data_IF_995500777580
#
_entry.id   IF_995500777580
#
_cell.length_a   1.000
_cell.length_b   1.000
_cell.length_c   1.000
_cell.angle_alpha   90.00
_cell.angle_beta   90.00
_cell.angle_gamma   90.00
#
_symmetry.space_group_name_H-M   'P 1'
#
loop_
_entity.id
_entity.type
_entity.pdbx_description
1 polymer ?
#
# COMPACT_ATOMS: atom_id res chain seq x y z
N UNK A 1 32.87 16.30 6.77
CA UNK A 1 32.90 17.13 7.88
C UNK A 1 32.81 18.55 7.08
N UNK A 2 31.39 18.93 7.33
CA UNK A 2 31.14 20.40 7.51
C UNK A 2 30.33 20.80 8.62
N UNK A 3 30.70 21.22 9.57
CA UNK A 3 30.30 22.42 10.44
C UNK A 3 29.32 23.35 10.22
N UNK A 4 28.04 23.23 10.24
CA UNK A 4 27.11 24.51 10.11
C UNK A 4 27.07 24.69 11.58
N UNK A 5 27.39 26.38 11.83
CA UNK A 5 26.79 26.89 13.35
C UNK A 5 25.17 27.43 13.33
N UNK A 6 24.29 27.21 13.60
CA UNK A 6 23.10 27.36 13.50
C UNK A 6 22.93 28.31 14.85
N UNK A 7 22.91 29.40 15.38
CA UNK A 7 22.70 29.65 16.28
C UNK A 7 21.23 30.18 16.15
N UNK A 8 20.17 29.60 17.25
CA UNK A 8 18.66 30.12 17.82
C UNK A 8 18.91 31.25 18.71
N UNK A 9 18.48 32.11 18.58
CA UNK A 9 18.04 32.93 19.58
C UNK A 9 16.26 32.51 20.02
N UNK A 10 15.66 32.27 20.87
CA UNK A 10 14.71 32.22 22.21
C UNK A 10 14.17 33.32 22.19
N UNK A 11 13.09 34.22 21.20
CA UNK A 11 12.25 35.20 21.82
C UNK A 11 11.34 34.86 22.73
N UNK A 12 11.50 35.24 24.06
CA UNK A 12 10.12 35.87 24.76
C UNK A 12 8.80 36.75 24.06
N UNK A 13 8.25 36.26 23.55
CA UNK A 13 6.86 37.05 23.52
C UNK A 13 6.02 36.08 22.66
N UNK A 14 5.04 35.11 23.58
CA UNK A 14 3.28 35.09 23.32
C UNK A 14 3.03 34.67 24.05
N UNK A 15 3.45 34.34 25.52
CA UNK A 15 2.83 33.42 26.68
C UNK A 15 1.85 34.51 27.29
N UNK A 16 0.96 35.04 27.10
CA UNK A 16 0.13 35.71 27.89
C UNK A 16 -0.63 34.93 29.22
N UNK A 17 -0.73 35.18 30.34
CA UNK A 17 -1.02 34.51 31.53
C UNK A 17 -2.68 34.39 31.16
N UNK A 18 -3.22 32.91 31.94
CA UNK A 18 -4.13 33.07 33.21
C UNK A 18 -4.28 32.10 34.13
N UNK A 19 -4.08 31.84 35.07
CA UNK A 19 -3.26 31.19 36.18
C UNK A 19 -4.73 29.80 36.80
N UNK A 20 -4.09 28.88 37.01
CA UNK A 20 -4.97 27.93 37.65
C UNK A 20 -4.37 26.12 38.11
N UNK A 21 -3.79 26.69 39.44
CA UNK A 21 -3.43 25.25 39.60
C UNK A 21 -3.67 24.11 39.11
N UNK A 22 -2.48 23.49 38.47
CA UNK A 22 -2.05 21.95 39.32
C UNK A 22 -0.35 21.56 38.45
N UNK A 23 0.77 21.93 38.90
CA UNK A 23 1.55 21.20 38.01
C UNK A 23 1.60 20.15 38.18
N UNK A 24 1.65 19.19 36.46
CA UNK A 24 1.69 17.77 36.52
C UNK A 24 2.96 17.59 36.28
N UNK A 25 3.82 16.91 37.25
CA UNK A 25 5.27 16.36 37.14
C UNK A 25 4.90 15.36 35.79
N UNK A 26 5.16 15.80 34.73
CA UNK A 26 5.34 14.90 33.63
C UNK A 26 6.53 14.25 33.54
N UNK A 27 6.68 12.65 33.91
CA UNK A 27 7.30 12.06 33.27
C UNK A 27 7.05 11.45 32.28
N UNK A 28 8.17 11.56 31.20
CA UNK A 28 8.33 11.56 29.55
C UNK A 28 8.97 12.12 28.71
N UNK A 29 10.28 11.47 28.54
CA UNK A 29 11.33 11.96 27.85
C UNK A 29 11.72 12.25 26.58
N UNK A 30 10.51 12.55 26.15
CA UNK A 30 10.43 13.33 24.48
C UNK A 30 9.68 14.16 24.33
N UNK A 31 10.07 15.11 23.64
CA UNK A 31 9.53 16.63 23.23
C UNK A 31 9.81 16.36 21.59
N UNK A 32 8.48 16.60 20.98
CA UNK A 32 8.79 18.04 19.54
C UNK A 32 8.77 19.07 19.33
N UNK A 33 9.70 19.44 19.25
CA UNK A 33 9.92 21.32 19.09
C UNK A 33 10.31 21.69 17.69
N UNK A 34 9.02 22.25 17.07
CA UNK A 34 9.31 22.55 15.78
C UNK A 34 10.20 23.33 15.12
N UNK A 35 11.25 23.13 14.28
CA UNK A 35 12.11 23.94 13.81
C UNK A 35 12.37 24.58 12.76
N UNK A 36 11.87 25.97 12.30
CA UNK A 36 11.80 26.66 11.22
C UNK A 36 13.11 26.78 10.18
N UNK A 37 13.28 25.57 9.61
CA UNK A 37 14.27 25.95 8.66
C UNK A 37 14.47 27.72 8.00
N UNK A 38 15.74 28.26 7.92
CA UNK A 38 15.82 29.62 6.94
C UNK A 38 15.74 28.70 5.81
N UNK A 39 15.29 29.78 4.70
CA UNK A 39 14.80 29.58 3.28
C UNK A 39 16.67 28.80 2.23
N UNK A 40 17.67 28.92 2.39
CA UNK A 40 18.73 28.83 1.73
C UNK A 40 19.14 27.26 1.97
N UNK A 41 18.63 26.37 2.67
CA UNK A 41 18.97 25.20 2.40
C UNK A 41 18.34 23.87 0.86
N UNK A 42 19.36 23.00 0.61
CA UNK A 42 19.14 22.46 -0.73
C UNK A 42 17.71 21.30 -0.07
N UNK A 43 17.28 20.80 -1.02
CA UNK A 43 15.88 20.41 -0.86
C UNK A 43 15.59 18.87 -0.15
N UNK A 44 17.00 18.21 -0.61
CA UNK A 44 17.00 17.33 0.34
C UNK A 44 16.94 17.20 2.27
N UNK A 45 16.59 18.19 2.95
CA UNK A 45 16.27 18.32 4.01
C UNK A 45 15.24 18.57 4.64
N UNK A 46 14.35 18.87 3.82
CA UNK A 46 12.89 19.74 4.23
C UNK A 46 12.12 18.63 5.03
N UNK A 47 12.53 17.32 5.28
CA UNK A 47 11.82 16.34 6.17
C UNK A 47 12.09 15.59 7.07
N UNK A 48 13.61 16.14 7.64
CA UNK A 48 14.48 15.40 8.86
C UNK A 48 13.50 15.54 10.25
N UNK A 49 13.18 14.98 11.38
CA UNK A 49 12.78 14.82 12.08
C UNK A 49 14.43 14.11 12.81
N UNK A 50 14.37 15.65 13.74
CA UNK A 50 15.14 15.13 15.19
C UNK A 50 14.72 14.97 16.29
N UNK A 51 15.25 13.35 16.88
CA UNK A 51 14.89 13.20 18.29
C UNK A 51 16.59 13.51 18.91
N UNK A 52 16.29 14.82 19.90
CA UNK A 52 16.69 15.26 21.11
C UNK A 52 16.58 14.07 22.60
N UNK A 53 17.87 13.70 22.98
CA UNK A 53 17.96 13.05 24.08
C UNK A 53 18.74 13.55 24.85
N UNK A 54 18.17 14.16 26.55
CA UNK A 54 18.96 14.96 27.11
C UNK A 54 19.53 13.67 27.90
N UNK A 55 20.89 13.95 28.55
CA UNK A 55 21.80 13.33 29.46
C UNK A 55 22.00 13.95 30.66
N UNK A 56 21.18 13.74 31.81
CA UNK A 56 21.30 13.82 33.41
C UNK A 56 21.56 15.82 34.12
N UNK A 57 20.62 15.90 35.13
CA UNK A 57 20.76 16.79 35.75
C UNK A 57 21.11 18.06 36.01
N UNK A 58 19.91 18.98 36.30
CA UNK A 58 19.89 20.41 36.62
C UNK A 58 20.16 20.12 38.38
N UNK A 59 21.24 21.40 38.22
CA UNK A 59 21.25 22.16 39.80
C UNK A 59 21.81 23.02 39.27
N UNK A 60 20.62 24.71 39.80
CA UNK A 60 20.78 25.69 39.57
C UNK A 60 21.37 27.07 38.00
N UNK A 61 19.72 27.15 38.09
CA UNK A 61 19.94 28.48 36.90
C UNK A 61 20.37 30.09 37.51
N UNK A 62 21.56 30.10 37.10
CA UNK A 62 22.54 31.00 37.16
C UNK A 62 23.73 31.36 36.14
N UNK A 63 23.63 30.73 34.79
CA UNK A 63 24.43 30.86 33.97
C UNK A 63 23.66 30.47 32.22
N UNK A 64 23.72 31.26 30.94
CA UNK A 64 22.99 30.94 29.85
C UNK A 64 24.11 30.25 29.09
N UNK A 65 24.63 29.04 29.27
CA UNK A 65 25.39 28.22 28.68
C UNK A 65 25.01 27.78 27.32
N UNK A 66 25.44 28.35 26.08
CA UNK A 66 25.30 27.95 24.53
C UNK A 66 25.12 26.23 24.59
N UNK A 67 24.19 26.27 24.58
CA UNK A 67 24.09 24.53 24.19
C UNK A 67 24.22 24.30 22.50
N UNK A 68 25.55 23.98 22.32
CA UNK A 68 25.53 23.27 21.09
C UNK A 68 24.58 21.73 20.34
N UNK A 69 23.92 21.93 19.63
CA UNK A 69 23.34 20.85 19.00
C UNK A 69 24.20 20.46 18.06
N UNK A 70 24.91 19.33 18.20
CA UNK A 70 25.57 18.42 16.70
C UNK A 70 24.40 18.02 16.20
N UNK A 71 23.63 17.80 15.12
CA UNK A 71 22.97 17.38 14.12
C UNK A 71 23.89 16.39 13.38
N UNK A 72 23.94 15.35 13.38
CA UNK A 72 24.82 14.28 12.72
C UNK A 72 23.71 13.39 11.58
N UNK A 73 23.46 14.18 10.29
CA UNK A 73 22.80 13.58 9.28
C UNK A 73 23.96 12.30 8.71
N UNK A 74 23.70 10.85 9.00
CA UNK A 74 23.88 9.88 8.45
C UNK A 74 22.96 9.95 7.35
N UNK A 75 23.56 9.92 6.01
CA UNK A 75 23.17 9.63 4.96
C UNK A 75 22.79 8.08 4.68
N UNK A 76 21.32 7.97 4.72
CA UNK A 76 21.01 6.34 4.21
C UNK A 76 21.80 6.68 2.92
N UNK A 77 22.93 5.96 3.01
CA UNK A 77 23.01 5.39 1.80
C UNK A 77 22.12 3.94 1.64
N UNK A 78 20.80 3.84 1.28
CA UNK A 78 19.73 3.02 1.11
C UNK A 78 20.39 1.74 0.68
N UNK A 79 20.45 0.65 1.45
CA UNK A 79 20.85 -0.58 1.15
C UNK A 79 19.52 -0.69 0.41
N UNK A 80 19.83 -1.32 -1.01
CA UNK A 80 18.93 -1.41 -1.72
C UNK A 80 18.03 -2.49 -1.80
N UNK A 81 16.48 -2.61 -1.22
CA UNK A 81 15.74 -3.14 -0.67
C UNK A 81 15.33 -4.39 -2.17
N UNK A 82 15.89 -5.58 -2.08
CA UNK A 82 15.83 -6.26 -2.75
C UNK A 82 14.90 -7.43 -2.49
N UNK A 83 14.03 -7.56 -3.54
CA UNK A 83 12.74 -8.64 -3.14
C UNK A 83 13.38 -10.02 -3.27
N UNK A 84 13.77 -11.28 -2.84
CA UNK A 84 14.33 -12.55 -3.25
C UNK A 84 13.35 -13.10 -4.55
N UNK A 85 14.53 -14.04 -5.13
CA UNK A 85 13.86 -14.81 -5.89
C UNK A 85 12.87 -15.66 -4.98
N UNK A 86 11.77 -16.40 -5.65
CA UNK A 86 10.62 -17.45 -5.10
C UNK A 86 10.78 -17.05 -3.56
N UNK A 87 10.26 -16.05 -3.30
CA UNK A 87 9.88 -15.25 -1.94
C UNK A 87 8.63 -14.81 -1.76
N UNK A 88 7.53 -14.55 -3.25
CA UNK A 88 6.51 -13.98 -2.98
C UNK A 88 5.53 -15.29 -3.61
N UNK A 89 4.28 -14.93 -3.14
CA UNK A 89 2.97 -15.83 -3.09
C UNK A 89 1.99 -15.02 -3.68
N UNK A 90 1.81 -15.13 -5.00
CA UNK A 90 0.35 -14.48 -5.71
C UNK A 90 -0.92 -14.78 -5.20
N UNK A 91 -1.68 -14.31 -4.83
CA UNK A 91 -3.13 -14.52 -3.96
C UNK A 91 -3.93 -14.11 -5.88
N UNK A 92 -4.04 -14.74 -6.48
CA UNK A 92 -4.86 -14.33 -7.86
C UNK A 92 -6.43 -14.54 -7.62
N UNK A 93 -7.40 -13.57 -7.76
CA UNK A 93 -8.58 -13.34 -6.99
C UNK A 93 -8.96 -13.42 -8.46
N UNK A 94 -9.87 -14.85 -9.08
CA UNK A 94 -10.70 -15.18 -9.79
C UNK A 94 -11.97 -15.69 -10.12
N UNK A 95 -13.03 -15.91 -8.33
CA UNK A 95 -13.81 -15.87 -7.89
C UNK A 95 -15.19 -15.22 -8.32
N UNK A 96 -14.90 -13.63 -8.72
CA UNK A 96 -16.04 -13.13 -8.95
C UNK A 96 -17.34 -13.45 -9.45
N UNK A 97 -18.35 -13.62 -9.35
CA UNK A 97 -19.79 -13.66 -10.27
C UNK A 97 -19.84 -13.25 -11.26
N UNK A 98 -18.96 -11.75 -11.21
CA UNK A 98 -19.11 -10.73 -12.56
C UNK A 98 -20.78 -10.51 -13.23
N UNK A 99 -21.89 -9.87 -12.28
CA UNK A 99 -22.77 -9.78 -12.16
C UNK A 99 -23.70 -8.49 -13.03
N UNK A 100 -22.34 -7.80 -12.99
CA UNK A 100 -22.52 -6.06 -13.75
C UNK A 100 -22.26 -6.16 -15.51
N UNK A 101 -21.73 -7.48 -16.04
CA UNK A 101 -21.19 -7.96 -17.70
C UNK A 101 -22.64 -8.57 -18.13
N UNK A 102 -23.30 -8.70 -17.47
CA UNK A 102 -24.80 -9.58 -18.60
C UNK A 102 -24.57 -11.20 -19.38
N UNK A 103 -23.50 -11.01 -19.01
CA UNK A 103 -22.52 -12.59 -19.59
C UNK A 103 -23.34 -13.58 -18.86
N UNK A 104 -23.08 -14.75 -19.56
CA UNK A 104 -23.62 -16.29 -19.26
C UNK A 104 -22.26 -16.60 -18.56
N UNK A 105 -21.26 -16.04 -18.76
CA UNK A 105 -19.93 -16.61 -17.60
C UNK A 105 -19.40 -15.63 -16.87
N UNK A 106 -18.81 -15.85 -15.71
CA UNK A 106 -17.92 -15.11 -15.04
C UNK A 106 -16.89 -14.16 -16.04
N UNK A 107 -16.86 -12.90 -15.72
CA UNK A 107 -16.37 -11.75 -16.48
C UNK A 107 -14.23 -12.17 -16.95
N UNK A 108 -14.03 -12.27 -15.98
CA UNK A 108 -12.89 -12.73 -15.68
C UNK A 108 -12.26 -14.00 -16.54
N UNK A 109 -13.42 -14.59 -17.41
CA UNK A 109 -13.25 -15.70 -18.10
C UNK A 109 -13.63 -15.68 -19.47
N UNK A 110 -14.14 -14.32 -19.25
CA UNK A 110 -14.60 -14.04 -21.15
C UNK A 110 -13.26 -13.44 -21.79
N UNK A 111 -13.32 -14.28 -23.10
CA UNK A 111 -12.28 -14.02 -24.00
C UNK A 111 -11.97 -12.26 -24.37
N UNK A 112 -10.33 -11.96 -23.99
CA UNK A 112 -10.32 -11.09 -24.65
C UNK A 112 -8.86 -10.62 -25.50
N UNK A 113 -8.86 -11.01 -27.15
CA UNK A 113 -8.31 -11.14 -27.85
C UNK A 113 -8.26 -13.00 -28.15
N UNK A 114 -8.85 -13.84 -27.57
CA UNK A 114 -9.25 -14.90 -27.72
C UNK A 114 -8.54 -15.69 -26.91
N UNK A 115 -7.98 -15.16 -25.38
CA UNK A 115 -7.32 -15.60 -24.39
C UNK A 115 -8.39 -15.03 -23.18
N UNK A 116 -8.84 -16.21 -22.23
CA UNK A 116 -9.26 -15.57 -20.78
C UNK A 116 -8.46 -14.39 -19.85
N UNK A 117 -9.56 -13.38 -19.99
CA UNK A 117 -8.95 -12.04 -19.05
C UNK A 117 -8.10 -12.31 -17.56
N UNK A 118 -8.23 -13.27 -17.08
CA UNK A 118 -7.63 -14.15 -15.48
C UNK A 118 -6.49 -14.63 -16.57
N UNK A 119 -5.80 -15.32 -17.64
CA UNK A 119 -4.96 -15.18 -18.02
C UNK A 119 -3.71 -14.44 -17.91
N UNK A 120 -4.22 -13.46 -18.25
CA UNK A 120 -3.32 -12.56 -18.78
C UNK A 120 -2.35 -11.88 -17.37
N UNK A 121 -3.04 -11.56 -16.38
CA UNK A 121 -2.38 -11.49 -15.36
C UNK A 121 -1.78 -12.92 -14.74
N UNK A 122 -2.26 -14.23 -14.69
CA UNK A 122 -1.60 -15.11 -13.91
C UNK A 122 -0.35 -15.10 -15.16
N UNK A 123 -0.17 -14.77 -16.48
CA UNK A 123 1.22 -15.36 -17.02
C UNK A 123 2.03 -14.13 -16.92
N UNK A 124 1.51 -12.84 -16.09
CA UNK A 124 2.46 -12.10 -15.88
C UNK A 124 3.07 -12.14 -14.85
N UNK A 125 2.52 -12.52 -13.45
CA UNK A 125 3.09 -13.02 -12.37
C UNK A 125 3.73 -14.65 -12.55
N UNK A 126 3.52 -15.36 -13.57
CA UNK A 126 3.90 -16.64 -14.12
C UNK A 126 5.51 -16.48 -14.14
N UNK A 127 5.56 -15.27 -15.06
CA UNK A 127 7.44 -14.89 -15.46
C UNK A 127 7.74 -14.29 -14.39
N UNK A 128 7.46 -13.92 -13.44
CA UNK A 128 8.28 -13.42 -12.47
C UNK A 128 9.29 -13.71 -11.87
N UNK A 129 10.31 -13.44 -11.34
CA UNK A 129 11.42 -14.43 -10.55
C UNK A 129 11.54 -14.61 -9.00
N UNK A 130 11.08 -13.30 -8.52
CA UNK A 130 10.60 -12.84 -7.23
C UNK A 130 9.21 -14.59 -7.33
N UNK A 131 8.11 -14.50 -7.79
CA UNK A 131 6.80 -15.38 -7.73
C UNK A 131 7.54 -16.72 -7.89
N UNK A 132 7.13 -16.91 -6.35
CA UNK A 132 7.22 -18.67 -6.64
C UNK A 132 5.85 -19.45 -6.35
N UNK A 133 4.81 -19.13 -6.41
CA UNK A 133 3.76 -19.99 -6.92
C UNK A 133 2.42 -18.54 -6.71
N UNK A 134 1.61 -19.11 -7.60
CA UNK A 134 0.00 -18.85 -7.52
C UNK A 134 -0.96 -19.54 -7.11
N UNK A 135 -1.47 -18.80 -5.89
CA UNK A 135 -2.91 -19.37 -5.93
C UNK A 135 -4.04 -18.72 -6.02
N UNK A 136 -4.26 -19.53 -6.89
CA UNK A 136 -5.69 -19.27 -7.69
C UNK A 136 -6.96 -19.35 -7.20
N UNK A 137 -7.55 -18.36 -6.38
CA UNK A 137 -8.97 -18.27 -5.87
C UNK A 137 -10.02 -18.34 -7.06
N UNK A 138 -10.70 -19.71 -7.43
CA UNK A 138 -11.71 -19.68 -8.35
C UNK A 138 -12.42 -20.70 -7.88
N UNK A 139 -14.10 -20.40 -8.60
CA UNK A 139 -15.04 -21.60 -8.56
C UNK A 139 -14.72 -22.92 -9.29
N UNK A 140 -14.49 -24.05 -8.16
CA UNK A 140 -14.07 -25.17 -9.36
C UNK A 140 -14.37 -25.43 -10.68
N UNK A 141 -15.27 -25.06 -11.27
CA UNK A 141 -15.90 -25.38 -12.42
C UNK A 141 -15.03 -24.67 -13.47
N UNK A 142 -14.20 -23.70 -13.33
CA UNK A 142 -13.61 -22.95 -13.75
C UNK A 142 -11.60 -23.11 -13.50
N UNK A 143 -11.30 -24.42 -12.71
CA UNK A 143 -10.10 -24.58 -12.42
C UNK A 143 -9.27 -25.22 -13.84
N UNK A 144 -9.92 -25.89 -14.75
CA UNK A 144 -9.01 -26.60 -15.92
C UNK A 144 -8.53 -25.37 -16.54
N UNK A 145 -8.87 -24.02 -16.99
CA UNK A 145 -8.88 -22.66 -17.49
C UNK A 145 -7.32 -22.60 -17.17
N UNK A 146 -6.53 -23.18 -15.95
CA UNK A 146 -5.64 -22.80 -15.24
C UNK A 146 -4.79 -24.18 -15.33
N UNK A 147 -4.90 -24.67 -15.07
CA UNK A 147 -4.24 -26.11 -15.23
C UNK A 147 -3.60 -26.24 -16.96
N UNK A 148 -4.54 -25.56 -17.43
CA UNK A 148 -4.12 -25.88 -19.09
C UNK A 148 -2.86 -24.99 -18.99
N UNK A 149 -2.85 -23.59 -18.28
CA UNK A 149 -1.82 -22.66 -18.66
C UNK A 149 -0.88 -22.69 -18.03
N UNK A 150 -0.23 -24.12 -17.08
CA UNK A 150 0.55 -24.42 -16.43
C UNK A 150 1.56 -25.07 -17.38
N UNK A 151 2.72 -24.02 -17.98
CA UNK A 151 3.50 -24.53 -18.39
C UNK A 151 5.06 -24.57 -17.48
N UNK A 152 5.22 -23.64 -16.83
CA UNK A 152 6.38 -23.58 -15.44
C UNK A 152 6.27 -23.22 -14.40
N UNK A 153 5.12 -23.15 -13.27
CA UNK A 153 4.70 -22.06 -12.44
C UNK A 153 4.88 -23.33 -11.19
N UNK A 154 4.50 -23.52 -10.10
CA UNK A 154 3.38 -23.83 -9.24
C UNK A 154 2.25 -23.34 -9.27
N UNK A 155 1.15 -23.75 -9.44
CA UNK A 155 -0.36 -23.46 -8.53
C UNK A 155 -0.56 -24.12 -8.03
N UNK A 156 -0.94 -23.80 -7.20
CA UNK A 156 -1.97 -24.12 -6.03
C UNK A 156 -3.24 -23.51 -6.33
N UNK A 157 -4.30 -24.76 -6.51
CA UNK A 157 -5.42 -24.50 -6.63
C UNK A 157 -6.74 -24.60 -5.69
N UNK A 158 -5.98 -24.40 -4.24
CA UNK A 158 -6.61 -25.17 -3.14
C UNK A 158 -7.37 -24.12 -2.28
N UNK A 159 -7.21 -22.91 -3.32
CA UNK A 159 -8.18 -22.19 -1.93
C UNK A 159 -9.71 -21.95 -3.03
N UNK A 160 -10.69 -21.80 -2.14
CA UNK A 160 -12.03 -21.55 -2.99
C UNK A 160 -12.58 -19.95 -2.77
N UNK A 161 -13.39 -19.70 -3.51
CA UNK A 161 -14.01 -18.46 -3.25
C UNK A 161 -15.16 -18.20 -2.19
N UNK A 162 -15.00 -17.14 -1.41
CA UNK A 162 -15.40 -17.14 -0.42
C UNK A 162 -17.32 -16.27 -0.60
N UNK A 163 -17.81 -15.71 0.61
CA UNK A 163 -19.07 -14.68 -0.16
C UNK A 163 -18.90 -13.55 -0.79
N UNK A 164 -17.98 -12.95 0.38
CA UNK A 164 -17.25 -11.36 -0.22
C UNK A 164 -15.72 -11.94 -0.72
N UNK A 165 -15.35 -10.68 -1.14
CA UNK A 165 -14.06 -10.46 -1.68
C UNK A 165 -12.86 -11.01 -0.78
N UNK A 166 -12.83 -10.37 0.93
CA UNK A 166 -11.88 -10.39 1.60
C UNK A 166 -11.99 -12.16 2.02
N UNK A 167 -13.19 -12.41 1.98
CA UNK A 167 -13.04 -14.04 2.05
C UNK A 167 -12.78 -14.78 1.10
N UNK A 168 -12.65 -14.36 0.51
CA UNK A 168 -11.74 -15.03 -1.25
C UNK A 168 -10.55 -14.63 -0.51
N UNK A 169 -10.07 -13.84 -0.25
CA UNK A 169 -8.42 -13.32 0.11
C UNK A 169 -8.37 -14.11 1.15
N UNK A 170 -8.80 -14.27 2.33
CA UNK A 170 -8.37 -15.25 3.52
C UNK A 170 -8.64 -16.22 2.89
N UNK A 171 -9.15 -17.27 2.44
CA UNK A 171 -9.29 -18.65 1.80
C UNK A 171 -7.93 -18.48 1.00
N UNK A 172 -7.60 -17.40 0.38
CA UNK A 172 -6.13 -17.48 -0.48
C UNK A 172 -4.79 -17.58 0.57
N UNK A 173 -5.39 -16.76 1.43
CA UNK A 173 -4.11 -16.27 2.39
C UNK A 173 -3.54 -17.46 3.39
N UNK A 174 -4.82 -18.38 3.49
CA UNK A 174 -4.42 -19.73 4.11
C UNK A 174 -3.95 -20.90 3.48
N UNK A 175 -3.87 -20.75 2.14
CA UNK A 175 -3.07 -22.09 0.85
C UNK A 175 -2.10 -21.39 0.37
N UNK A 176 -1.22 -20.30 1.02
CA UNK A 176 0.12 -19.86 0.56
C UNK A 176 1.02 -20.49 0.89
N UNK A 177 2.33 -20.53 0.56
CA UNK A 177 3.36 -21.54 1.39
C UNK A 177 3.69 -20.86 2.49
N UNK A 178 3.69 -21.38 3.46
CA UNK A 178 4.56 -20.64 5.11
C UNK A 178 5.57 -19.69 5.07
N UNK A 179 6.09 -20.10 3.99
CA UNK A 179 7.61 -19.26 4.20
C UNK A 179 7.85 -18.53 3.36
N UNK A 180 6.80 -18.12 2.59
CA UNK A 180 7.14 -16.34 2.11
C UNK A 180 7.10 -15.16 2.26
N UNK A 181 7.91 -14.18 1.92
CA UNK A 181 7.97 -13.13 2.74
C UNK A 181 7.04 -12.20 2.26
N UNK A 182 6.32 -12.35 1.29
CA UNK A 182 5.36 -11.10 0.87
C UNK A 182 4.20 -12.21 0.32
N UNK A 183 3.13 -11.64 0.44
CA UNK A 183 1.28 -11.71 0.20
C UNK A 183 1.48 -11.09 -1.05
N UNK A 184 1.12 -11.40 -2.63
CA UNK A 184 0.47 -10.22 -3.57
C UNK A 184 -0.45 -10.55 -3.94
N UNK A 185 -1.62 -10.05 -3.51
CA UNK A 185 -3.27 -10.12 -4.00
C UNK A 185 -3.24 -9.17 -5.07
N UNK A 186 -3.82 -10.06 -5.75
CA UNK A 186 -4.55 -9.69 -7.53
C UNK A 186 -5.74 -9.48 -8.10
N UNK A 187 -6.35 -8.65 -8.51
CA UNK A 187 -7.44 -8.94 -8.88
C UNK A 187 -7.40 -9.49 -10.79
N UNK A 188 -7.96 -10.41 -10.89
CA UNK A 188 -7.87 -11.27 -12.20
C UNK A 188 -8.33 -10.28 -13.06
N UNK A 189 -9.04 -10.25 -13.39
CA UNK A 189 -10.14 -8.64 -14.07
C UNK A 189 -9.52 -7.15 -14.04
N UNK A 190 -7.79 -7.46 -13.48
CA UNK A 190 -7.32 -6.40 -14.12
C UNK A 190 -6.16 -7.17 -14.95
N UNK A 191 -6.44 -7.39 -16.15
CA UNK A 191 -5.40 -8.29 -17.39
C UNK A 191 -4.07 -7.52 -17.61
N UNK A 192 -3.96 -5.87 -17.48
CA UNK A 192 -3.11 -5.13 -18.49
C UNK A 192 -2.13 -4.73 -17.30
N UNK A 193 -1.39 -5.39 -15.80
CA UNK A 193 -0.76 -5.19 -14.78
C UNK A 193 0.54 -5.48 -15.80
N UNK A 194 1.65 -4.51 -15.39
CA UNK A 194 3.30 -4.35 -16.00
C UNK A 194 4.04 -4.88 -14.83
N UNK A 195 4.55 -6.05 -15.55
CA UNK A 195 5.51 -6.78 -14.44
C UNK A 195 6.82 -5.66 -13.40
N UNK A 196 6.99 -4.34 -14.00
CA UNK A 196 7.59 -3.52 -13.44
C UNK A 196 7.15 -2.86 -12.58
N UNK A 197 5.56 -2.32 -12.62
CA UNK A 197 4.89 -1.98 -11.50
C UNK A 197 4.99 -2.97 -10.82
N UNK A 198 4.11 -4.39 -10.62
CA UNK A 198 4.61 -5.14 -9.60
C UNK A 198 5.77 -5.20 -9.11
N UNK A 199 7.14 -5.28 -10.09
CA UNK A 199 8.46 -4.89 -9.40
C UNK A 199 8.21 -3.77 -7.95
N UNK A 200 8.07 -3.05 -8.69
CA UNK A 200 8.06 -1.49 -7.44
C UNK A 200 7.08 -2.10 -5.96
N UNK A 201 5.64 -2.27 -6.54
CA UNK A 201 5.06 -2.79 -5.38
C UNK A 201 5.75 -3.50 -4.51
N UNK A 202 6.51 -4.52 -4.64
CA UNK A 202 6.70 -5.59 -4.43
C UNK A 202 8.36 -5.22 -3.14
N UNK A 203 8.90 -4.26 -3.88
CA UNK A 203 9.96 -3.61 -2.98
C UNK A 203 9.60 -2.74 -1.95
N UNK A 204 8.40 -2.10 -2.52
CA UNK A 204 7.64 -0.99 -1.46
C UNK A 204 6.99 -2.22 -0.38
N UNK A 205 6.41 -3.08 -0.78
CA UNK A 205 6.17 -4.17 0.51
C UNK A 205 7.17 -4.56 1.15
N UNK A 206 8.01 -4.79 0.74
CA UNK A 206 9.29 -5.51 1.64
C UNK A 206 9.93 -4.92 2.45
N UNK A 207 9.78 -3.31 1.99
CA UNK A 207 10.63 -1.98 2.51
C UNK A 207 9.46 -1.62 3.82
N UNK A 208 8.38 -1.32 3.45
CA UNK A 208 7.68 -0.95 4.79
C UNK A 208 6.60 -1.88 4.80
N UNK A 209 6.46 -3.34 4.59
CA UNK A 209 5.66 -4.36 5.09
C UNK A 209 4.23 -4.46 4.36
N UNK A 210 3.44 -3.26 3.93
CA UNK A 210 2.44 -3.20 3.13
C UNK A 210 2.50 -2.12 2.05
N UNK A 211 2.30 -2.34 0.88
CA UNK A 211 2.27 -1.48 -0.38
C UNK A 211 1.05 -1.74 -1.44
N UNK A 212 0.43 -1.26 -1.73
CA UNK A 212 -0.55 -0.96 -2.74
C UNK A 212 -0.41 -0.21 -4.42
N UNK A 213 -0.83 -0.45 -5.05
CA UNK A 213 -0.56 -0.31 -6.61
C UNK A 213 -2.11 0.66 -6.57
N UNK A 214 -1.86 2.02 -7.08
CA UNK A 214 -2.33 3.24 -7.21
C UNK A 214 -2.40 4.64 -7.92
N UNK A 215 -3.15 5.19 -8.79
CA UNK A 215 -2.85 6.30 -9.33
C UNK A 215 -3.25 7.51 -9.19
N UNK A 216 -2.70 8.66 -8.97
CA UNK A 216 -3.46 10.07 -8.75
C UNK A 216 -4.93 10.18 -9.50
N UNK A 217 -5.63 10.39 -8.40
CA UNK A 217 -6.88 10.72 -9.09
C UNK A 217 -6.97 11.96 -9.76
N UNK A 218 -7.63 11.54 -11.39
CA UNK A 218 -7.82 12.52 -12.52
C UNK A 218 -9.25 13.11 -12.14
N UNK A 219 -10.19 12.71 -12.01
CA UNK A 219 -11.40 13.10 -11.72
C UNK A 219 -11.88 14.21 -10.46
N UNK A 220 -12.25 15.37 -10.85
CA UNK A 220 -12.86 16.30 -9.57
C UNK A 220 -13.57 15.31 -8.45
N UNK A 221 -13.64 15.01 -7.30
CA UNK A 221 -14.60 14.33 -6.65
C UNK A 221 -15.03 15.18 -5.54
N UNK A 222 -16.66 14.87 -5.25
CA UNK A 222 -17.00 15.63 -4.94
C UNK A 222 -17.51 14.64 -3.28
N UNK A 223 -18.05 15.12 -2.43
CA UNK A 223 -18.63 14.94 -1.47
C UNK A 223 -19.96 15.42 -1.45
N UNK A 224 -20.78 14.27 -1.65
CA UNK A 224 -22.58 14.78 -1.54
C UNK A 224 -22.75 13.87 -0.31
N UNK A 225 -24.53 14.82 -0.03
CA UNK A 225 -25.47 14.42 1.41
C UNK A 225 -26.16 13.13 0.92
N UNK A 226 -27.38 12.69 1.26
CA UNK A 226 -27.91 11.34 1.16
C UNK A 226 -28.94 12.40 0.22
N UNK A 227 -29.42 13.40 -0.05
CA UNK A 227 -30.52 13.84 -0.79
C UNK A 227 -29.41 14.38 -2.15
N UNK A 228 -28.01 14.01 -2.58
CA UNK A 228 -27.44 14.29 -3.77
C UNK A 228 -27.10 15.59 -4.12
N UNK A 229 -27.05 16.22 -3.22
CA UNK A 229 -26.19 17.61 -3.09
C UNK A 229 -24.82 17.62 -2.77
N UNK A 230 -24.00 18.60 -3.02
CA UNK A 230 -22.58 18.69 -3.48
C UNK A 230 -22.65 19.37 -1.45
N UNK A 231 -21.79 18.63 -0.63
CA UNK A 231 -21.17 19.25 0.15
C UNK A 231 -19.97 20.12 0.42
N UNK A 232 -18.76 19.35 -0.30
CA UNK A 232 -17.49 19.99 -0.43
C UNK A 232 -17.02 19.22 -2.06
N UNK A 233 -15.90 19.71 -2.30
CA UNK A 233 -15.04 19.31 -3.32
C UNK A 233 -13.50 19.16 -2.51
N UNK A 234 -13.29 18.01 -2.25
CA UNK A 234 -11.90 17.21 -2.31
C UNK A 234 -10.72 17.94 -2.97
N UNK A 235 -9.70 17.95 -2.47
CA UNK A 235 -8.27 17.90 -2.88
C UNK A 235 -8.10 17.09 -3.40
N UNK A 236 -8.04 17.35 -4.79
CA UNK A 236 -7.41 15.65 -5.81
C UNK A 236 -6.16 15.67 -5.36
N UNK A 237 -5.35 16.75 -4.84
CA UNK A 237 -4.01 16.50 -4.63
C UNK A 237 -3.40 15.06 -3.77
N UNK A 238 -4.55 14.97 -2.97
CA UNK A 238 -4.44 13.99 -1.82
C UNK A 238 -5.20 12.53 -2.21
N UNK A 239 -5.88 12.26 -3.49
CA UNK A 239 -6.76 11.10 -4.18
C UNK A 239 -5.72 10.07 -4.47
N UNK A 240 -6.22 9.31 -4.52
CA UNK A 240 -5.69 8.44 -5.26
C UNK A 240 -6.75 7.27 -5.69
N UNK A 241 -6.68 6.73 -6.72
CA UNK A 241 -7.35 5.70 -7.44
C UNK A 241 -6.41 3.93 -6.94
N UNK A 242 -7.37 3.45 -6.05
CA UNK A 242 -6.16 2.45 -5.64
C UNK A 242 -6.42 1.47 -6.93
N UNK A 243 -5.26 0.69 -7.05
CA UNK A 243 -5.65 -0.53 -7.85
C UNK A 243 -5.11 -1.90 -7.43
N UNK A 244 -4.67 -3.04 -7.50
CA UNK A 244 -4.03 -3.89 -7.63
C UNK A 244 -2.83 -4.33 -8.68
N UNK A 245 -1.37 -4.92 -7.95
CA UNK A 245 -1.86 -5.81 -6.73
C UNK A 245 -1.44 -4.85 -5.35
N UNK A 246 -2.24 -5.74 -4.45
CA UNK A 246 -1.99 -5.27 -2.90
C UNK A 246 -0.69 -5.95 -2.22
N UNK A 247 -0.05 -5.97 -1.66
CA UNK A 247 1.72 -6.40 -1.73
C UNK A 247 1.25 -6.05 0.08
N UNK A 248 1.16 -7.36 0.62
CA UNK A 248 1.55 -7.26 2.22
C UNK A 248 2.75 -8.42 2.56
N UNK A 249 3.03 -8.56 3.85
CA UNK A 249 3.50 -9.29 4.98
C UNK A 249 2.46 -10.46 5.15
N UNK A 250 2.75 -11.77 5.01
CA UNK A 250 1.53 -12.76 5.20
C UNK A 250 1.32 -12.27 7.08
N UNK A 251 2.03 -12.58 8.11
CA UNK A 251 2.41 -11.98 9.47
C UNK A 251 1.66 -11.00 9.77
N UNK A 252 1.43 -10.00 8.73
CA UNK A 252 0.78 -8.44 8.95
C UNK A 252 -0.65 -8.67 8.60
N UNK A 253 -0.92 -9.38 7.34
CA UNK A 253 -1.71 -9.44 6.94
C UNK A 253 -3.03 -10.82 8.18
N UNK A 254 -2.87 -11.76 8.65
CA UNK A 254 -3.40 -12.62 9.30
C UNK A 254 -3.58 -11.59 10.81
N UNK A 255 -2.68 -11.18 11.08
CA UNK A 255 -3.48 -10.27 12.46
C UNK A 255 -4.29 -9.19 12.13
N UNK A 256 -4.15 -8.88 11.05
CA UNK A 256 -5.16 -7.71 10.61
C UNK A 256 -6.72 -8.31 9.86
N UNK A 257 -6.93 -9.66 9.69
CA UNK A 257 -7.96 -10.42 9.69
C UNK A 257 -8.29 -11.03 10.75
N UNK A 258 -7.29 -11.46 11.99
CA UNK A 258 -7.77 -11.48 13.50
C UNK A 258 -8.57 -10.44 14.05
N UNK A 259 -7.56 -9.35 13.44
CA UNK A 259 -8.27 -8.03 14.45
C UNK A 259 -10.16 -7.58 13.93
N UNK A 260 -10.18 -7.60 12.38
CA UNK A 260 -11.48 -6.68 11.98
C UNK A 260 -12.55 -8.17 11.93
N UNK A 261 -12.13 -9.65 12.27
CA UNK A 261 -13.18 -10.64 12.56
C UNK A 261 -13.55 -10.62 14.24
N UNK A 262 -12.78 -10.73 14.81
CA UNK A 262 -12.86 -9.92 16.13
C UNK A 262 -13.95 -8.81 16.83
N UNK A 263 -13.21 -7.74 16.17
CA UNK A 263 -14.16 -6.41 16.31
C UNK A 263 -15.17 -6.16 14.75
N UNK A 264 -15.57 -6.79 14.04
CA UNK A 264 -16.91 -6.82 13.00
C UNK A 264 -16.51 -5.61 12.35
N UNK A 265 -15.15 -5.09 12.09
CA UNK A 265 -14.72 -3.81 11.51
C UNK A 265 -15.29 -3.97 10.00
N UNK A 266 -15.37 -2.74 9.07
CA UNK A 266 -15.27 -3.20 7.43
C UNK A 266 -14.27 -2.44 7.07
N UNK A 267 -14.22 -3.49 6.17
CA UNK A 267 -13.20 -3.62 5.03
C UNK A 267 -13.32 -3.34 3.92
N UNK A 268 -13.04 -2.41 2.98
CA UNK A 268 -13.27 -1.82 1.93
C UNK A 268 -11.89 -2.52 0.88
N UNK A 269 -11.22 -2.63 1.32
CA UNK A 269 -9.70 -3.84 0.07
C UNK A 269 -8.98 -4.01 1.27
N UNK A 270 -7.88 -4.82 0.80
CA UNK A 270 -6.98 -5.56 1.47
C UNK A 270 -6.04 -4.59 2.38
N UNK A 271 -5.74 -3.63 1.92
CA UNK A 271 -4.78 -2.71 2.73
C UNK A 271 -5.59 -2.21 4.04
N UNK A 272 -7.05 -1.80 3.68
CA UNK A 272 -7.79 -1.69 4.86
C UNK A 272 -7.81 -2.53 5.68
N UNK A 273 -7.53 -3.50 6.04
CA UNK A 273 -7.04 -4.56 6.56
C UNK A 273 -5.89 -4.27 7.94
N UNK A 274 -5.01 -3.95 7.03
CA UNK A 274 -3.64 -3.65 7.55
C UNK A 274 -4.01 -2.03 8.26
N UNK A 275 -4.82 -1.24 7.78
CA UNK A 275 -5.11 0.27 8.10
C UNK A 275 -5.39 0.13 9.93
N UNK A 276 -6.31 -0.94 10.14
CA UNK A 276 -7.07 -0.94 11.29
C UNK A 276 -6.12 -1.57 12.24
N UNK A 277 -4.95 -2.34 12.45
CA UNK A 277 -3.49 -2.85 12.56
C UNK A 277 -2.79 -0.92 12.72
N UNK A 278 -3.24 0.11 12.29
CA UNK A 278 -2.82 1.57 12.17
C UNK A 278 -1.16 1.56 11.37
N UNK A 279 -0.73 0.45 11.10
CA UNK A 279 0.42 -0.15 10.23
C UNK A 279 0.62 0.79 9.07
N UNK A 280 1.44 1.53 8.49
CA UNK A 280 1.63 2.61 7.43
C UNK A 280 1.55 1.57 5.78
N UNK A 281 0.79 2.14 5.43
CA UNK A 281 0.70 1.47 3.96
C UNK A 281 0.91 2.29 2.92
N UNK A 282 2.18 1.92 1.96
CA UNK A 282 2.66 2.47 0.90
C UNK A 282 1.97 3.02 -0.29
N UNK A 283 1.87 3.61 -0.96
CA UNK A 283 1.00 3.82 -2.52
C UNK A 283 2.26 3.80 -2.99
N UNK A 284 2.47 2.86 -3.85
CA UNK A 284 3.04 3.10 -5.27
C UNK A 284 2.75 3.69 -6.29
N UNK A 285 3.19 4.53 -6.75
CA UNK A 285 2.46 4.99 -8.39
C UNK A 285 2.77 3.76 -9.54
N UNK A 286 1.79 3.76 -10.46
CA UNK A 286 1.14 2.51 -10.79
C UNK A 286 0.59 3.27 -12.04
N UNK A 287 0.58 2.29 -13.01
CA UNK A 287 -0.07 2.68 -14.65
C UNK A 287 -1.83 3.12 -14.68
N UNK A 288 -2.20 3.80 -15.29
CA UNK A 288 -3.77 4.00 -15.42
C UNK A 288 -4.05 3.35 -16.30
N UNK A 289 -3.37 2.74 -17.23
CA UNK A 289 -3.29 1.71 -18.14
C UNK A 289 -4.18 0.26 -17.27
N UNK A 290 -3.15 -0.41 -15.69
CA UNK A 290 -4.02 -1.15 -15.51
C UNK A 290 -5.26 -1.19 -14.88
N UNK A 291 -6.46 -1.07 -15.99
CA UNK A 291 -7.98 -0.61 -15.75
C UNK A 291 -8.65 -2.19 -14.97
N UNK A 292 -9.48 -2.26 -14.24
CA UNK A 292 -10.00 -3.14 -13.84
C UNK A 292 -11.33 -3.84 -15.12
N UNK A 293 -11.54 -4.61 -15.98
CA UNK A 293 -12.86 -4.97 -16.70
C UNK A 293 -13.50 -5.19 -15.45
N UNK A 294 -14.87 -4.17 -16.10
CA UNK A 294 -16.09 -4.44 -15.11
C UNK A 294 -17.34 -4.39 -16.02
N UNK A 295 -17.14 -3.79 -17.29
CA UNK A 295 -18.06 -3.60 -18.42
C UNK A 295 -17.65 -3.64 -19.90
N UNK A 296 -18.58 -4.00 -20.66
CA UNK A 296 -18.08 -4.21 -22.09
C UNK A 296 -17.61 -2.99 -22.80
N UNK A 297 -17.39 -1.96 -22.16
CA UNK A 297 -16.95 -0.75 -22.38
C UNK A 297 -15.35 -0.67 -22.06
N UNK A 298 -14.51 -1.47 -20.88
CA UNK A 298 -13.42 -1.64 -20.32
C UNK A 298 -12.64 -2.90 -20.93
N UNK A 299 -13.78 -3.64 -21.77
CA UNK A 299 -13.06 -4.87 -22.53
C UNK A 299 -12.57 -4.61 -24.25
N UNK A 300 -13.34 -3.09 -24.28
CA UNK A 300 -12.94 -2.71 -26.24
C UNK A 300 -11.63 -1.92 -25.72
N UNK A 301 -11.52 -1.00 -24.22
CA UNK A 301 -10.50 -0.49 -23.86
C UNK A 301 -9.14 -1.04 -23.70
N UNK A 302 -9.20 -2.37 -23.19
CA UNK A 302 -8.30 -3.54 -22.61
C UNK A 302 -7.58 -3.75 -23.89
N UNK A 303 -8.72 -4.26 -24.97
CA UNK A 303 -8.25 -4.89 -26.43
C UNK A 303 -7.10 -3.42 -27.20
N UNK A 304 -7.68 -2.45 -27.13
CA UNK A 304 -6.96 -1.35 -27.73
C UNK A 304 -5.29 -1.01 -27.52
N UNK A 305 -5.49 -1.46 -25.78
CA UNK A 305 -4.40 -0.76 -25.28
C UNK A 305 -3.41 -1.70 -25.62
N UNK A 306 -3.99 -3.44 -25.59
CA UNK A 306 -2.83 -4.09 -25.67
C UNK A 306 -2.57 -4.59 -27.44
N UNK A 307 -3.46 -4.04 -28.59
CA UNK A 307 -2.39 -4.02 -29.55
C UNK A 307 -1.60 -2.88 -29.71
N UNK A 308 -1.90 -1.81 -29.11
CA UNK A 308 -1.01 -0.60 -29.50
C UNK A 308 -0.15 -0.96 -28.28
N UNK A 309 0.59 -1.94 -27.57
CA UNK A 309 1.37 -2.44 -26.94
C UNK A 309 2.48 -3.64 -27.77
N UNK A 310 1.73 -3.97 -28.54
CA UNK A 310 2.29 -5.31 -29.67
C UNK A 310 3.11 -4.81 -30.09
#
# INVERSE_FOLDING_TARGET
MSTLELGASLSRSSLSSSPSSSFPLFLGNNFRVPIKFRPSLPNKFKNCCVSVRYSEKFRSLENPRLFRISCSAEGAEGSEVVVKEKSVSVILLAGGKGKRMGASMPKQYLPLLGQPIALYSFYTFSKMPEVKEIVVVCDPSYQDIFEDAKENIHIDMKALPGKERQDSVYSGLEAIDSNSELVCIHDSARPLVLAGDVAKVLKDGQRVGAAVLGVPAKATIKEANSDSFVVKTLDRKTLWEMQTPQVIRPGLLKKGFELVNREGLEVTDDVSIVEHLRHPVYITEGSYTNIKVTTPDDLLLAERILNTAA
#
